data_IF_657911540143
#
_entry.id   IF_657911540143
#
_cell.length_a   1.000
_cell.length_b   1.000
_cell.length_c   1.000
_cell.angle_alpha   90.00
_cell.angle_beta   90.00
_cell.angle_gamma   90.00
#
_symmetry.space_group_name_H-M   'P 1'
#
loop_
_entity.id
_entity.type
_entity.pdbx_description
1 polymer ?
#
# COMPACT_ATOMS: atom_id res chain seq x y z
N UNK A 1 20.85 7.61 2.17
CA UNK A 1 19.98 6.93 1.40
C UNK A 1 21.43 6.55 -0.28
N UNK A 2 21.27 8.08 -0.71
CA UNK A 2 21.98 7.99 -2.27
C UNK A 2 22.90 7.77 -1.96
N UNK A 3 24.34 7.50 -0.90
CA UNK A 3 25.53 7.12 -1.07
C UNK A 3 25.66 5.31 -1.26
N UNK A 4 24.66 4.97 -0.52
CA UNK A 4 24.24 3.15 -0.76
C UNK A 4 24.13 3.46 -2.01
N UNK A 5 22.79 3.55 -2.48
CA UNK A 5 22.40 3.65 -4.04
C UNK A 5 23.71 4.07 -4.98
N UNK A 6 24.60 5.02 -4.86
CA UNK A 6 25.64 5.20 -5.51
C UNK A 6 26.95 4.00 -5.42
N UNK A 7 27.12 3.09 -3.87
CA UNK A 7 27.54 2.40 -3.65
C UNK A 7 27.24 0.88 -4.72
N UNK A 8 26.28 0.40 -4.22
CA UNK A 8 25.69 -0.10 -5.27
C UNK A 8 25.29 -0.38 -6.68
N UNK A 9 25.80 0.81 -6.97
CA UNK A 9 26.01 1.04 -9.13
C UNK A 9 24.25 1.37 -9.61
N UNK A 10 23.36 1.80 -8.80
CA UNK A 10 22.35 2.15 -9.38
C UNK A 10 22.07 3.33 -9.84
N UNK A 11 22.96 3.83 -10.87
CA UNK A 11 23.14 4.72 -11.50
C UNK A 11 22.02 4.56 -12.91
N UNK A 12 20.68 5.82 -12.77
CA UNK A 12 19.93 5.47 -13.87
C UNK A 12 18.58 6.35 -13.49
N UNK A 13 17.21 6.03 -14.18
CA UNK A 13 16.25 6.94 -14.11
C UNK A 13 15.11 5.86 -12.70
N UNK A 14 15.46 6.22 -11.50
CA UNK A 14 14.70 5.39 -10.81
C UNK A 14 13.70 6.29 -10.20
N UNK A 15 12.24 5.54 -10.28
CA UNK A 15 10.84 5.99 -10.06
C UNK A 15 10.70 6.52 -8.72
N UNK A 16 10.72 5.14 -7.87
CA UNK A 16 10.61 5.13 -6.96
C UNK A 16 11.46 4.28 -5.83
N UNK A 17 11.37 4.77 -4.92
CA UNK A 17 12.77 4.03 -3.34
C UNK A 17 11.86 3.83 -2.69
N UNK A 18 11.53 2.47 -2.05
CA UNK A 18 10.65 1.44 -0.53
C UNK A 18 11.94 1.44 0.34
N UNK A 19 11.90 1.84 1.69
CA UNK A 19 12.34 1.61 2.60
C UNK A 19 11.66 0.14 3.48
N UNK A 20 12.37 -0.34 3.82
CA UNK A 20 11.39 -1.62 4.42
C UNK A 20 10.81 -3.10 4.18
N UNK A 21 11.45 -2.94 2.77
CA UNK A 21 10.69 -4.32 1.31
C UNK A 21 9.46 -3.61 0.46
N UNK A 22 9.41 -4.45 -0.43
CA UNK A 22 8.14 -4.01 -1.47
C UNK A 22 6.53 -3.51 -1.03
N UNK A 23 6.20 -4.98 -0.25
CA UNK A 23 4.74 -4.38 0.59
C UNK A 23 4.63 -3.50 1.21
N UNK A 24 5.37 -3.91 2.26
CA UNK A 24 5.00 -2.55 3.88
C UNK A 24 5.95 -1.60 4.22
N UNK A 25 6.76 -1.68 3.13
CA UNK A 25 7.97 -0.47 2.73
C UNK A 25 7.57 0.63 2.71
N UNK A 26 7.90 2.00 3.23
CA UNK A 26 7.91 3.28 2.98
C UNK A 26 8.52 3.57 1.76
N UNK A 27 7.49 4.50 0.33
CA UNK A 27 8.39 5.09 -0.42
C UNK A 27 8.73 6.68 0.28
N UNK A 28 9.90 6.24 -0.26
CA UNK A 28 10.77 8.11 0.25
C UNK A 28 10.82 9.01 -0.48
N UNK A 29 9.99 10.43 -0.05
CA UNK A 29 10.11 11.82 -1.31
C UNK A 29 11.71 11.82 -1.74
N UNK A 30 12.73 11.76 -0.78
CA UNK A 30 13.89 12.30 -0.75
C UNK A 30 14.93 11.34 -0.45
N UNK A 31 15.89 11.36 -1.47
CA UNK A 31 17.51 10.47 -1.40
C UNK A 31 18.08 10.85 -0.13
N UNK A 32 18.36 11.74 0.63
CA UNK A 32 18.99 12.77 1.36
C UNK A 32 18.60 12.33 3.24
N UNK A 33 17.70 10.78 2.88
CA UNK A 33 17.74 10.10 4.26
C UNK A 33 18.43 9.39 4.71
N UNK A 34 19.02 9.74 5.97
CA UNK A 34 20.16 8.55 6.45
C UNK A 34 19.73 7.23 7.20
N UNK A 35 20.44 6.32 6.21
CA UNK A 35 20.17 4.50 6.49
C UNK A 35 20.57 4.11 8.14
N UNK A 36 19.49 3.70 8.90
CA UNK A 36 19.38 3.09 10.04
C UNK A 36 19.48 1.83 9.68
N UNK A 37 19.91 1.32 11.63
CA UNK A 37 19.67 0.20 11.99
C UNK A 37 18.22 -0.64 11.01
N UNK A 38 17.62 0.29 11.71
CA UNK A 38 15.92 0.08 11.30
C UNK A 38 15.50 -0.17 9.89
N UNK A 39 16.22 -0.25 8.71
CA UNK A 39 16.05 -0.19 7.54
C UNK A 39 16.40 -2.09 7.11
N UNK A 40 15.49 -2.29 6.87
CA UNK A 40 15.75 -4.13 6.78
C UNK A 40 16.30 -4.11 5.11
N UNK A 41 15.51 -3.36 4.36
CA UNK A 41 15.45 -3.36 2.74
C UNK A 41 15.30 -1.95 2.17
N UNK A 42 15.92 -1.97 1.09
CA UNK A 42 15.62 -0.58 0.59
C UNK A 42 15.44 -1.80 -1.16
N UNK A 43 14.13 -0.98 -1.84
CA UNK A 43 13.89 -1.41 -2.68
C UNK A 43 13.64 -0.39 -4.04
N UNK A 44 14.14 -0.62 -4.83
CA UNK A 44 14.28 0.69 -5.86
C UNK A 44 13.59 -0.13 -7.20
N UNK A 45 12.62 0.63 -7.46
CA UNK A 45 11.74 0.68 -8.83
C UNK A 45 11.92 1.34 -10.14
N UNK A 46 11.87 0.63 -11.21
CA UNK A 46 12.92 1.92 -12.17
C UNK A 46 10.71 2.26 -13.22
N UNK A 47 10.84 2.87 -13.93
CA UNK A 47 9.47 3.42 -14.27
C UNK A 47 8.81 2.48 -14.77
N UNK A 48 9.23 1.46 -15.86
CA UNK A 48 8.54 -0.32 -15.72
C UNK A 48 8.23 -0.99 -14.71
N UNK A 49 8.49 -0.95 -13.28
CA UNK A 49 8.08 -1.60 -13.13
C UNK A 49 6.98 -1.31 -11.73
N UNK A 50 6.96 0.26 -12.12
CA UNK A 50 5.36 1.11 -11.28
C UNK A 50 4.28 0.17 -12.15
N UNK A 51 3.29 -0.37 -10.93
CA UNK A 51 2.07 -0.37 -11.24
C UNK A 51 1.38 0.41 -11.60
N UNK A 52 0.50 0.09 -12.98
CA UNK A 52 -0.16 1.14 -13.36
C UNK A 52 -1.49 1.39 -12.44
N UNK A 53 -1.62 2.08 -11.86
CA UNK A 53 -3.25 2.65 -10.62
C UNK A 53 -3.88 2.96 -11.62
N UNK A 54 -5.47 1.78 -11.30
CA UNK A 54 -6.23 1.78 -12.57
C UNK A 54 -7.30 2.44 -11.53
N UNK A 55 -8.17 3.75 -11.84
CA UNK A 55 -9.53 3.94 -11.61
C UNK A 55 -10.93 3.16 -12.11
N UNK A 56 -10.77 2.19 -12.22
CA UNK A 56 -11.44 0.86 -12.62
C UNK A 56 -12.42 0.16 -11.38
N UNK A 57 -13.61 -0.03 -11.96
CA UNK A 57 -14.60 0.00 -10.62
C UNK A 57 -13.90 -1.57 -9.93
N UNK A 58 -14.34 -2.45 -9.37
CA UNK A 58 -14.17 -3.59 -8.66
C UNK A 58 -15.45 -4.66 -9.51
N UNK A 59 -14.75 -5.55 -10.45
CA UNK A 59 -15.04 -6.67 -11.02
C UNK A 59 -15.71 -7.85 -9.89
N UNK A 60 -15.91 -7.78 -8.99
CA UNK A 60 -16.72 -8.60 -7.81
C UNK A 60 -15.70 -10.26 -8.01
N UNK A 61 -14.16 -10.40 -8.16
CA UNK A 61 -13.88 -11.79 -9.02
C UNK A 61 -13.59 -12.19 -7.87
N UNK A 62 -13.59 -11.72 -6.17
CA UNK A 62 -13.09 -12.28 -5.07
C UNK A 62 -11.60 -12.52 -5.08
N UNK A 63 -11.04 -12.22 -5.62
CA UNK A 63 -9.36 -12.88 -5.16
C UNK A 63 -8.78 -12.23 -3.94
N UNK A 64 -8.98 -10.90 -3.87
CA UNK A 64 -8.46 -10.20 -3.09
C UNK A 64 -8.78 -10.40 -1.54
N UNK A 65 -10.03 -11.37 -1.45
CA UNK A 65 -10.47 -12.02 -0.17
C UNK A 65 -9.71 -13.43 0.05
N UNK A 66 -9.23 -14.01 -0.77
CA UNK A 66 -8.48 -15.10 -1.28
C UNK A 66 -7.01 -15.30 0.05
N UNK A 67 -6.49 -14.21 -0.64
CA UNK A 67 -5.33 -13.98 -0.64
C UNK A 67 -5.14 -12.86 0.94
N UNK A 68 -6.61 -12.41 1.86
CA UNK A 68 -6.05 -11.91 2.64
C UNK A 68 -5.72 -12.77 3.64
N UNK A 69 -4.47 -12.68 4.53
CA UNK A 69 -3.56 -13.04 5.95
C UNK A 69 -4.55 -12.83 6.80
N UNK A 70 -5.45 -12.04 7.23
CA UNK A 70 -6.62 -11.47 8.19
C UNK A 70 -7.67 -12.06 7.74
N UNK A 71 -8.26 -12.94 6.98
CA UNK A 71 -9.68 -12.96 6.49
C UNK A 71 -10.78 -12.01 6.32
N UNK A 72 -10.14 -10.72 5.88
CA UNK A 72 -11.13 -9.61 5.52
C UNK A 72 -11.54 -9.70 4.56
N UNK A 73 -13.21 -8.84 4.31
CA UNK A 73 -13.21 -8.34 2.80
C UNK A 73 -12.90 -7.22 2.15
N UNK A 74 -11.42 -7.01 1.42
CA UNK A 74 -11.04 -6.08 1.31
C UNK A 74 -11.52 -4.96 0.03
N UNK A 75 -12.48 -5.60 -0.20
CA UNK A 75 -12.87 -4.95 -1.67
C UNK A 75 -14.24 -4.49 -0.92
N UNK A 76 -15.15 -4.56 -0.21
CA UNK A 76 -16.21 -3.82 0.63
C UNK A 76 -15.62 -2.83 1.41
N UNK A 77 -14.59 -3.35 2.73
CA UNK A 77 -14.03 -2.34 3.33
C UNK A 77 -13.56 -0.58 2.15
N UNK A 78 -12.75 -1.06 1.25
CA UNK A 78 -12.24 -0.08 0.42
C UNK A 78 -13.63 0.46 -0.37
N UNK A 79 -14.62 -0.24 -0.44
CA UNK A 79 -15.81 0.59 -1.36
C UNK A 79 -16.43 1.56 0.00
N UNK A 80 -16.22 1.06 1.52
CA UNK A 80 -17.18 1.98 2.26
C UNK A 80 -16.25 3.28 2.29
N UNK A 81 -14.70 2.81 2.52
CA UNK A 81 -13.65 3.74 2.59
C UNK A 81 -13.73 5.19 1.47
N UNK A 82 -13.89 4.59 0.18
CA UNK A 82 -14.43 5.09 -0.63
C UNK A 82 -15.30 6.51 -0.64
N UNK A 83 -16.15 5.97 0.20
CA UNK A 83 -17.34 7.12 0.34
C UNK A 83 -18.08 7.63 1.56
N UNK A 84 -16.81 7.43 2.36
CA UNK A 84 -16.63 8.50 3.34
C UNK A 84 -17.49 7.44 4.58
N UNK A 85 -17.77 6.65 4.60
CA UNK A 85 -18.44 5.63 5.50
C UNK A 85 -17.96 4.21 6.02
N UNK A 86 -17.12 5.03 7.11
CA UNK A 86 -16.41 4.76 8.49
C UNK A 86 -16.76 4.27 9.17
N UNK A 87 -17.89 4.04 9.71
CA UNK A 87 -18.57 3.30 10.87
C UNK A 87 -18.78 1.75 10.28
N UNK A 88 -19.56 1.74 8.92
CA UNK A 88 -19.49 0.76 8.29
C UNK A 88 -18.27 -0.17 7.80
N UNK A 89 -17.35 0.67 7.43
CA UNK A 89 -16.23 -0.26 7.59
C UNK A 89 -15.22 -0.81 8.43
N UNK A 90 -15.61 -0.35 9.27
CA UNK A 90 -15.62 -1.02 10.66
C UNK A 90 -15.90 -2.04 11.17
N UNK A 91 -17.52 -2.05 10.68
CA UNK A 91 -18.09 -3.18 11.55
C UNK A 91 -17.57 -4.36 10.11
N UNK A 92 -16.76 -3.93 9.00
CA UNK A 92 -16.32 -4.88 8.45
C UNK A 92 -15.06 -5.36 9.02
N UNK A 93 -14.33 -5.10 10.26
CA UNK A 93 -13.13 -4.76 10.70
C UNK A 93 -12.26 -4.14 10.12
N UNK A 94 -12.63 -3.04 9.90
CA UNK A 94 -11.56 -2.05 9.23
C UNK A 94 -10.34 -2.04 9.71
N UNK A 95 -10.16 -1.93 11.35
CA UNK A 95 -8.99 -1.91 11.98
C UNK A 95 -8.05 -2.90 11.53
N UNK A 96 -8.63 -3.87 11.84
CA UNK A 96 -7.80 -5.45 11.95
C UNK A 96 -6.94 -5.38 10.70
N UNK A 97 -7.31 -4.34 9.97
CA UNK A 97 -6.21 -5.00 8.42
C UNK A 97 -4.85 -4.45 8.61
N UNK A 98 -3.86 -5.37 8.75
CA UNK A 98 -2.35 -5.26 8.47
C UNK A 98 -1.62 -4.45 7.49
N UNK A 99 -2.21 -3.43 6.50
CA UNK A 99 -1.78 -2.92 5.37
C UNK A 99 -0.52 -3.63 4.22
N UNK A 100 -0.81 -5.07 4.50
CA UNK A 100 0.05 -5.46 3.65
C UNK A 100 0.16 -5.63 2.23
N UNK A 101 -0.69 -5.14 1.81
CA UNK A 101 -0.76 -4.92 0.06
C UNK A 101 -0.97 -6.28 -0.81
N UNK A 102 -1.28 -7.53 -0.11
CA UNK A 102 -1.46 -8.93 -0.91
C UNK A 102 -2.89 -8.29 -1.50
N UNK A 103 -4.01 -7.72 -1.08
CA UNK A 103 -5.29 -7.51 -1.69
C UNK A 103 -4.87 -7.00 -3.45
N UNK A 104 -4.14 -5.28 -3.28
CA UNK A 104 -4.00 -4.71 -4.04
C UNK A 104 -3.10 -5.17 -5.05
N UNK A 105 -2.05 -6.10 -4.79
CA UNK A 105 -1.16 -6.79 -5.60
C UNK A 105 -1.90 -7.69 -6.91
N UNK A 106 -2.69 -8.57 -6.24
CA UNK A 106 -3.80 -9.59 -7.10
C UNK A 106 -4.48 -9.00 -7.42
N UNK A 107 -5.11 -7.82 -7.47
CA UNK A 107 -6.46 -6.80 -7.86
C UNK A 107 -6.34 -6.76 -9.40
N UNK A 108 -7.06 -7.60 -10.39
CA UNK A 108 -7.06 -7.56 -11.98
C UNK A 108 -7.52 -5.99 -12.12
N UNK A 109 -8.36 -5.15 -11.28
CA UNK A 109 -8.90 -4.16 -11.95
C UNK A 109 -7.87 -3.25 -11.09
N UNK A 110 -6.50 -3.50 -10.86
CA UNK A 110 -6.02 -2.69 -9.96
C UNK A 110 -6.45 -2.04 -9.30
N UNK A 111 -6.96 -1.83 -8.43
CA UNK A 111 -7.71 -1.18 -8.00
C UNK A 111 -6.96 -0.79 -6.31
N UNK A 112 -6.74 0.82 -5.81
CA UNK A 112 -5.92 0.88 -4.84
C UNK A 112 -6.49 0.95 -3.43
N UNK A 113 -6.58 -0.93 -3.36
CA UNK A 113 -7.16 -0.85 -2.26
C UNK A 113 -6.75 -0.90 -0.79
N UNK A 114 -5.43 -0.95 -0.74
CA UNK A 114 -4.69 -0.39 0.32
C UNK A 114 -4.87 1.01 0.72
N UNK A 115 -4.92 1.53 -0.39
CA UNK A 115 -4.68 3.57 0.27
C UNK A 115 -6.20 3.65 0.11
N UNK A 116 -7.47 3.12 -0.47
CA UNK A 116 -8.70 3.52 0.61
C UNK A 116 -8.71 2.67 1.86
N UNK A 117 -8.28 1.52 2.51
CA UNK A 117 -8.63 1.19 3.93
C UNK A 117 -7.30 2.02 4.71
N UNK A 118 -6.34 2.45 4.16
CA UNK A 118 -5.07 3.17 5.42
C UNK A 118 -5.91 4.48 5.29
N UNK A 119 -6.62 5.39 4.42
CA UNK A 119 -7.31 6.59 4.53
C UNK A 119 -8.22 6.24 5.52
N UNK A 120 -9.55 5.21 5.44
CA UNK A 120 -10.53 5.14 6.26
C UNK A 120 -9.82 4.78 8.06
N UNK A 121 -8.90 4.34 7.92
CA UNK A 121 -7.91 4.01 9.09
C UNK A 121 -7.66 5.07 9.51
N UNK A 122 -7.34 5.89 9.04
CA UNK A 122 -6.62 7.44 9.40
C UNK A 122 -8.09 8.75 10.35
N UNK A 123 -9.05 8.26 8.79
CA UNK A 123 -10.22 8.69 9.65
C UNK A 123 -11.32 8.66 10.63
N UNK A 124 -11.22 7.17 10.65
CA UNK A 124 -11.86 6.52 12.15
C UNK A 124 -10.94 7.00 13.56
N UNK A 125 -9.60 6.93 13.29
CA UNK A 125 -8.60 7.95 14.53
C UNK A 125 -9.25 9.26 15.00
N UNK A 126 -9.28 9.21 13.56
CA UNK A 126 -9.87 11.33 14.14
C UNK A 126 -10.85 11.58 14.60
N UNK A 127 -11.76 10.68 14.16
CA UNK A 127 -13.35 10.54 15.24
C UNK A 127 -13.78 10.23 16.43
N UNK A 128 -12.32 9.44 16.49
CA UNK A 128 -12.06 8.95 18.10
C UNK A 128 -11.48 10.11 18.84
N UNK A 129 -10.90 10.91 18.52
CA UNK A 129 -10.01 12.01 19.53
C UNK A 129 -10.69 13.36 19.69
#
# INVERSE_FOLDING_TARGET
>A
LKDVLSHCGVNGNIAKVIVGGPMMGLAQYSLEIPVTKEITAIYVQRQSDLATISDQKCINCGWCVKVCPMGLLPNVIASFCQVDMFEEAESYNLSYCIECGCCAYVCPAKIPLVHWIKYGKSQLKREEQ
#
